data_IF_245952172639
#
_entry.id   IF_245952172639
#
_cell.length_a   1.000
_cell.length_b   1.000
_cell.length_c   1.000
_cell.angle_alpha   90.00
_cell.angle_beta   90.00
_cell.angle_gamma   90.00
#
_symmetry.space_group_name_H-M   'P 1'
#
loop_
_entity.id
_entity.type
_entity.pdbx_description
1 polymer ?
#
# COMPACT_ATOMS: atom_id res chain seq x y z
N UNK A 1 6.62 18.26 -10.60
CA UNK A 1 6.99 17.86 -9.65
C UNK A 1 8.12 16.45 -9.87
N UNK A 2 7.79 15.58 -10.91
CA UNK A 2 8.99 14.68 -10.84
C UNK A 2 10.47 14.93 -10.80
N UNK A 3 11.30 15.88 -11.22
CA UNK A 3 12.17 16.61 -11.25
C UNK A 3 12.55 16.52 -9.70
N UNK A 4 11.82 17.10 -8.76
CA UNK A 4 11.56 17.57 -7.41
C UNK A 4 11.53 16.30 -6.27
N UNK A 5 11.01 15.25 -7.36
CA UNK A 5 10.89 13.86 -6.08
C UNK A 5 12.51 13.45 -6.63
N UNK A 6 12.86 13.48 -8.03
CA UNK A 6 14.43 12.67 -7.76
C UNK A 6 15.25 13.62 -7.32
N UNK A 7 15.36 14.80 -7.01
CA UNK A 7 16.11 15.77 -6.42
C UNK A 7 16.01 15.51 -5.16
N UNK A 8 14.57 15.57 -4.28
CA UNK A 8 14.54 14.88 -2.84
C UNK A 8 15.48 13.44 -2.97
N UNK A 9 15.24 12.60 -3.58
CA UNK A 9 15.91 10.97 -3.22
C UNK A 9 17.18 11.29 -3.53
N UNK A 10 17.84 11.84 -4.47
CA UNK A 10 18.94 11.78 -4.52
C UNK A 10 19.85 12.60 -3.36
N UNK A 11 19.36 13.71 -3.10
CA UNK A 11 19.31 14.54 -1.41
C UNK A 11 19.41 13.51 -0.44
N UNK A 12 18.10 13.06 -0.37
CA UNK A 12 18.21 11.76 0.55
C UNK A 12 19.51 10.55 0.69
N UNK A 13 19.53 10.00 -0.46
CA UNK A 13 20.87 9.00 -1.06
C UNK A 13 21.80 10.08 -0.35
N UNK A 14 22.74 11.03 -0.74
CA UNK A 14 23.59 11.47 -0.53
C UNK A 14 23.74 12.04 1.31
N UNK A 15 22.74 12.44 1.53
CA UNK A 15 22.86 13.38 3.11
C UNK A 15 22.63 11.63 4.15
N UNK A 16 21.80 10.90 3.91
CA UNK A 16 22.15 9.27 4.82
C UNK A 16 23.00 8.57 4.47
N UNK A 17 23.59 8.64 3.42
CA UNK A 17 24.66 7.43 2.47
C UNK A 17 24.21 6.77 2.32
N UNK A 18 22.96 6.60 1.88
CA UNK A 18 22.31 5.17 1.42
C UNK A 18 22.07 5.00 0.16
N UNK A 19 21.78 3.59 -0.32
CA UNK A 19 21.38 3.30 -1.85
C UNK A 19 19.73 3.26 -1.54
N UNK A 20 19.27 4.31 -2.38
CA UNK A 20 18.34 4.23 -2.49
C UNK A 20 17.97 2.89 -4.32
N UNK A 21 17.36 1.74 -3.56
CA UNK A 21 17.17 0.29 -4.83
C UNK A 21 15.46 0.88 -5.52
N UNK A 22 14.59 1.42 -4.75
CA UNK A 22 13.20 1.49 -5.16
C UNK A 22 13.10 2.30 -4.85
N UNK A 23 11.85 3.11 -5.61
CA UNK A 23 10.76 4.73 -5.34
C UNK A 23 9.95 4.35 -6.24
N UNK A 24 8.57 4.79 -5.44
CA UNK A 24 7.35 4.28 -6.30
C UNK A 24 6.29 5.37 -5.45
N UNK A 25 5.07 5.98 -5.90
CA UNK A 25 4.09 6.47 -5.66
C UNK A 25 3.38 5.36 -4.82
N UNK A 26 2.39 5.80 -3.79
CA UNK A 26 1.88 5.22 -2.86
C UNK A 26 0.76 6.17 -2.17
N UNK A 27 -0.32 6.43 -2.76
CA UNK A 27 -1.45 6.96 -2.41
C UNK A 27 -2.43 7.00 -3.53
N UNK A 28 -3.21 8.02 -3.22
CA UNK A 28 -4.58 8.40 -4.28
C UNK A 28 -3.95 8.06 -5.74
N UNK A 29 -2.56 9.11 -6.07
CA UNK A 29 -2.40 8.14 -7.07
C UNK A 29 -2.27 7.02 -7.74
N UNK A 30 -1.32 6.38 -7.26
CA UNK A 30 -0.75 5.15 -7.45
C UNK A 30 -2.37 4.46 -7.43
N UNK A 31 -3.00 4.60 -6.22
CA UNK A 31 -4.89 3.57 -6.56
C UNK A 31 -5.49 3.82 -7.13
N UNK A 32 -5.33 5.16 -8.28
CA UNK A 32 -6.25 5.17 -9.81
C UNK A 32 -7.17 6.79 -9.49
N UNK A 33 -7.42 7.02 -8.22
CA UNK A 33 -8.45 7.89 -7.82
C UNK A 33 -7.46 9.15 -6.97
N UNK A 34 -6.83 9.64 -7.76
CA UNK A 34 -6.18 11.36 -7.81
C UNK A 34 -7.36 12.34 -7.75
N UNK A 35 -7.26 13.30 -6.76
CA UNK A 35 -7.75 14.61 -7.24
C UNK A 35 -6.80 15.60 -7.22
N UNK A 36 -7.09 16.94 -7.56
CA UNK A 36 -6.08 18.15 -7.56
C UNK A 36 -5.57 18.44 -6.70
N UNK A 37 -5.54 18.31 -5.42
CA UNK A 37 -5.59 18.59 -3.85
C UNK A 37 -4.36 17.18 -3.63
N UNK A 38 -4.89 16.12 -4.42
CA UNK A 38 -3.89 15.02 -3.73
C UNK A 38 -2.14 15.33 -3.82
N UNK A 39 -1.59 14.68 -2.53
CA UNK A 39 -0.38 15.08 -2.38
C UNK A 39 0.59 13.69 -2.96
N UNK A 40 1.55 13.70 -3.05
CA UNK A 40 2.66 12.29 -3.70
C UNK A 40 3.06 11.88 -2.59
N UNK A 41 2.72 10.98 -2.37
CA UNK A 41 3.24 10.00 -1.58
C UNK A 41 4.47 8.78 -2.19
N UNK A 42 5.53 9.52 -2.05
CA UNK A 42 6.66 8.72 -2.38
C UNK A 42 7.52 7.84 -1.25
N UNK A 43 7.44 6.92 -1.74
CA UNK A 43 7.77 5.90 -0.80
C UNK A 43 9.25 4.75 -1.62
N UNK A 44 9.92 5.03 -0.42
CA UNK A 44 10.96 4.20 -1.12
C UNK A 44 11.98 3.25 -0.34
N UNK A 45 12.57 2.28 -1.02
CA UNK A 45 13.46 1.16 -0.55
C UNK A 45 14.86 1.55 -0.76
N UNK A 46 16.05 1.30 0.62
CA UNK A 46 16.97 1.67 0.63
C UNK A 46 18.16 0.59 1.36
N UNK A 47 18.93 0.50 0.82
CA UNK A 47 20.04 -0.06 1.84
C UNK A 47 20.99 0.56 2.19
N UNK A 48 21.65 0.27 3.58
CA UNK A 48 22.54 1.28 4.22
C UNK A 48 23.97 0.55 3.62
N UNK A 49 25.18 0.81 4.20
CA UNK A 49 26.13 0.28 4.13
C UNK A 49 26.50 -1.11 5.05
N UNK A 50 27.08 -2.09 4.19
CA UNK A 50 27.70 -3.41 5.07
C UNK A 50 27.82 -3.48 6.66
N UNK A 51 28.58 -2.40 6.77
CA UNK A 51 29.13 -1.91 8.19
C UNK A 51 28.11 -1.79 9.19
N UNK A 52 27.04 -0.66 8.08
CA UNK A 52 25.77 -0.17 9.64
C UNK A 52 25.09 -1.39 9.91
N UNK A 53 24.95 -2.65 9.39
CA UNK A 53 24.00 -3.93 9.47
C UNK A 53 25.02 -4.77 10.58
N UNK A 54 26.66 -4.88 10.72
CA UNK A 54 27.50 -5.09 11.38
C UNK A 54 27.99 -4.58 12.76
N UNK A 55 26.80 -3.69 13.45
CA UNK A 55 27.52 -3.10 14.30
C UNK A 55 26.56 -2.93 15.64
N UNK A 56 27.11 -3.14 16.72
CA UNK A 56 26.20 -3.13 18.28
C UNK A 56 24.92 -2.20 18.22
N UNK A 57 25.44 -0.89 17.90
CA UNK A 57 23.76 -0.02 18.33
C UNK A 57 23.27 0.05 16.45
N UNK A 58 22.18 -0.07 16.26
CA UNK A 58 22.15 -0.08 14.66
C UNK A 58 20.93 1.32 14.91
N UNK A 59 21.26 1.54 13.49
CA UNK A 59 20.45 2.73 13.01
C UNK A 59 18.69 2.63 12.90
N UNK A 60 18.26 3.56 12.60
CA UNK A 60 16.74 3.45 12.44
C UNK A 60 16.48 2.86 10.74
N UNK A 61 15.52 1.97 10.81
CA UNK A 61 15.19 1.01 9.68
C UNK A 61 14.15 1.94 9.03
N UNK A 62 14.16 2.67 9.11
CA UNK A 62 12.86 3.83 8.40
C UNK A 62 13.78 5.28 8.22
N UNK A 63 13.51 6.02 7.15
CA UNK A 63 13.58 7.59 7.35
C UNK A 63 12.10 8.51 6.96
N UNK A 64 12.01 9.23 7.64
CA UNK A 64 10.53 9.88 7.58
C UNK A 64 10.82 11.42 7.49
N UNK A 65 10.32 12.04 6.99
CA UNK A 65 10.16 13.77 6.44
C UNK A 65 8.90 14.35 7.06
N UNK A 66 9.65 15.87 6.93
CA UNK A 66 8.05 16.47 7.00
C UNK A 66 7.60 16.85 5.85
N UNK A 67 6.00 16.88 5.42
CA UNK A 67 5.82 16.68 4.11
C UNK A 67 5.89 18.55 4.04
N UNK A 68 6.41 18.81 3.08
CA UNK A 68 6.95 20.19 1.78
C UNK A 68 6.17 20.11 0.80
N UNK A 69 5.68 21.26 0.28
CA UNK A 69 5.03 21.53 -1.04
C UNK A 69 4.59 20.27 -1.32
N UNK A 70 3.44 19.71 -1.14
CA UNK A 70 2.47 18.09 -1.15
C UNK A 70 3.56 16.98 -1.35
N UNK A 71 4.46 16.93 -0.64
CA UNK A 71 5.45 16.10 -1.35
C UNK A 71 5.62 15.16 0.22
N UNK A 72 5.04 14.16 0.43
CA UNK A 72 5.74 12.82 1.39
C UNK A 72 6.39 11.85 1.29
N UNK A 73 7.60 12.37 1.81
CA UNK A 73 8.58 11.03 1.87
C UNK A 73 8.81 10.64 2.76
N UNK A 74 9.21 8.47 2.42
CA UNK A 74 8.98 8.01 3.85
C UNK A 74 9.37 6.87 3.05
N UNK A 75 10.44 5.88 3.68
CA UNK A 75 11.65 5.26 3.27
C UNK A 75 11.94 3.97 3.94
N UNK A 76 11.98 3.18 3.70
CA UNK A 76 12.54 1.49 4.72
C UNK A 76 13.87 0.79 4.27
N UNK A 77 14.47 0.77 5.04
CA UNK A 77 15.66 0.27 4.56
C UNK A 77 15.20 -1.21 4.48
N UNK A 78 16.37 -1.92 3.48
CA UNK A 78 15.86 -3.54 2.99
C UNK A 78 15.71 -4.45 4.20
N UNK A 79 16.16 -4.35 5.43
CA UNK A 79 16.09 -5.54 6.55
C UNK A 79 14.45 -4.85 6.97
N UNK A 80 14.05 -4.10 7.23
CA UNK A 80 12.44 -3.74 7.19
C UNK A 80 11.74 -4.05 6.71
N UNK A 81 11.70 -3.89 5.26
CA UNK A 81 11.13 -4.83 4.26
C UNK A 81 10.92 -6.13 4.40
N UNK A 82 11.67 -6.55 4.37
CA UNK A 82 11.87 -8.28 4.60
C UNK A 82 10.81 -8.54 5.51
N UNK A 83 11.56 -7.65 6.78
CA UNK A 83 10.90 -8.46 7.88
C UNK A 83 9.32 -8.24 7.97
N UNK A 84 8.68 -7.06 6.92
CA UNK A 84 7.25 -6.79 7.17
C UNK A 84 6.54 -7.85 6.23
N UNK A 85 7.79 -8.23 4.70
CA UNK A 85 7.21 -9.56 3.59
C UNK A 85 7.22 -10.85 4.73
N UNK A 86 8.03 -11.26 5.48
CA UNK A 86 7.78 -12.49 6.64
C UNK A 86 6.70 -11.84 7.55
N UNK A 87 6.41 -11.42 7.60
CA UNK A 87 4.89 -10.97 8.57
C UNK A 87 3.75 -10.88 7.21
N UNK A 88 3.89 -11.03 6.63
CA UNK A 88 2.64 -10.78 5.03
C UNK A 88 2.10 -9.57 5.69
N UNK A 89 2.72 -8.02 5.58
CA UNK A 89 2.20 -7.12 6.09
C UNK A 89 1.69 -6.37 4.20
N UNK A 90 1.03 -5.73 4.02
CA UNK A 90 0.44 -5.88 2.70
C UNK A 90 1.27 -4.69 2.18
N UNK A 91 1.96 -3.79 3.03
CA UNK A 91 2.41 -2.65 2.18
C UNK A 91 3.52 -3.00 0.95
N UNK A 92 5.09 -3.77 1.54
CA UNK A 92 5.68 -4.25 0.57
C UNK A 92 5.01 -4.93 -0.70
N UNK A 93 3.64 -5.49 -0.79
CA UNK A 93 3.25 -6.32 -1.54
C UNK A 93 2.92 -5.02 -2.41
N UNK A 94 2.29 -3.48 -2.12
CA UNK A 94 1.90 -2.76 -3.01
C UNK A 94 2.78 -1.52 -3.56
N UNK A 95 3.74 -1.81 -2.78
CA UNK A 95 4.58 -0.95 -3.30
C UNK A 95 5.31 -1.20 -4.19
N UNK A 96 5.68 -2.40 -4.66
CA UNK A 96 6.18 -3.12 -5.66
C UNK A 96 5.73 -3.20 -6.96
N UNK A 97 3.86 -3.22 -6.47
CA UNK A 97 2.84 -3.06 -7.76
C UNK A 97 2.44 -1.89 -8.64
N UNK A 98 3.50 -0.80 -7.46
CA UNK A 98 2.79 0.47 -7.99
C UNK A 98 2.77 0.90 -9.25
N UNK A 99 2.00 1.79 -9.96
CA UNK A 99 2.26 1.81 -11.44
C UNK A 99 3.01 2.83 -12.14
N UNK A 100 3.68 3.67 -10.63
CA UNK A 100 4.29 4.88 -10.82
C UNK A 100 5.35 4.77 -10.31
N UNK A 101 6.13 4.74 -10.81
CA UNK A 101 7.76 4.12 -10.19
C UNK A 101 8.65 5.83 -10.74
N UNK A 102 9.53 6.10 -9.48
CA UNK A 102 10.30 7.12 -9.52
C UNK A 102 11.84 6.84 -9.58
N UNK A 103 11.82 6.10 -9.06
CA UNK A 103 13.42 4.96 -9.14
C UNK A 103 13.67 3.66 -9.36
N UNK A 104 14.16 3.04 -10.07
CA UNK A 104 13.72 1.36 -10.35
C UNK A 104 15.25 0.49 -10.73
N UNK A 105 15.43 0.23 -9.84
CA UNK A 105 16.35 -1.06 -9.97
C UNK A 105 16.16 -2.49 -10.08
N UNK A 106 15.73 -2.58 -11.57
CA UNK A 106 14.87 -3.66 -12.46
C UNK A 106 15.21 -5.03 -11.38
N UNK A 107 16.64 -5.19 -10.90
CA UNK A 107 17.16 -7.22 -10.69
C UNK A 107 16.64 -6.98 -9.25
N UNK A 108 16.98 -5.41 -8.40
CA UNK A 108 16.17 -6.10 -6.90
C UNK A 108 14.73 -5.75 -7.15
N UNK A 109 14.02 -5.11 -7.66
CA UNK A 109 12.80 -5.29 -8.06
C UNK A 109 12.01 -6.38 -8.42
N UNK A 110 12.88 -6.76 -9.49
CA UNK A 110 11.78 -8.31 -9.65
C UNK A 110 12.50 -9.79 -8.53
N UNK A 111 13.36 -9.56 -8.35
CA UNK A 111 13.94 -10.37 -7.54
C UNK A 111 13.15 -10.72 -6.18
N UNK A 112 12.90 -9.27 -5.77
CA UNK A 112 11.86 -9.49 -4.32
C UNK A 112 10.43 -9.66 -4.87
N UNK A 113 10.25 -9.54 -6.10
CA UNK A 113 8.74 -9.56 -6.29
C UNK A 113 9.01 -11.03 -6.59
N UNK A 114 9.61 -11.96 -7.00
CA UNK A 114 9.49 -13.20 -7.26
C UNK A 114 9.35 -13.71 -5.73
N UNK A 115 9.97 -13.35 -4.60
CA UNK A 115 9.57 -14.08 -3.22
C UNK A 115 8.23 -13.51 -2.35
N UNK A 116 7.65 -12.63 -2.97
CA UNK A 116 6.34 -12.46 -2.45
C UNK A 116 5.24 -13.61 -2.33
N UNK A 117 4.93 -14.11 -3.26
CA UNK A 117 4.40 -14.97 -3.55
C UNK A 117 4.54 -16.25 -2.02
N UNK A 118 5.72 -16.22 -2.03
CA UNK A 118 6.20 -17.57 -0.74
C UNK A 118 5.66 -16.76 0.67
N UNK A 119 5.34 -15.57 0.61
CA UNK A 119 5.58 -15.01 1.83
C UNK A 119 3.68 -14.37 2.37
N UNK A 120 2.59 -14.41 0.88
CA UNK A 120 1.21 -13.99 1.06
C UNK A 120 0.17 -14.99 2.08
N UNK A 121 -0.19 -14.55 2.64
CA UNK A 121 -0.81 -14.67 3.56
C UNK A 121 -2.69 -14.28 3.75
N UNK A 122 -3.25 -14.84 3.09
CA UNK A 122 -4.69 -14.27 2.42
C UNK A 122 -5.25 -13.80 3.78
N UNK A 123 -5.49 -14.34 5.31
CA UNK A 123 -5.73 -14.35 6.19
C UNK A 123 -5.62 -12.97 6.82
N UNK A 124 -4.14 -12.70 6.85
CA UNK A 124 -3.49 -11.55 7.15
C UNK A 124 -3.63 -10.23 6.54
N UNK A 125 -3.96 -10.35 5.19
CA UNK A 125 -4.22 -9.20 4.32
C UNK A 125 -5.24 -9.40 4.25
N UNK A 126 -6.35 -10.32 4.44
CA UNK A 126 -8.12 -9.56 4.63
C UNK A 126 -8.04 -8.76 5.56
N UNK A 127 -7.58 -9.63 7.12
CA UNK A 127 -7.55 -8.53 8.24
C UNK A 127 -7.04 -6.76 8.21
N UNK A 128 -5.71 -6.69 7.50
CA UNK A 128 -5.02 -5.68 7.03
C UNK A 128 -6.38 -4.69 6.73
N UNK A 129 -6.80 -4.96 5.76
CA UNK A 129 -7.56 -4.34 4.63
C UNK A 129 -8.78 -3.52 4.99
N UNK A 130 -9.34 -4.43 6.23
CA UNK A 130 -10.74 -4.33 6.78
C UNK A 130 -10.35 -3.23 8.26
N UNK A 131 -8.97 -3.30 8.99
CA UNK A 131 -8.29 -2.51 9.83
C UNK A 131 -8.78 -1.54 9.23
N UNK A 132 -8.06 -1.21 7.79
CA UNK A 132 -8.46 0.30 7.51
C UNK A 132 -9.55 0.63 7.21
N UNK A 133 -10.43 0.36 6.36
CA UNK A 133 -11.41 0.29 6.31
C UNK A 133 -11.69 0.57 7.49
N UNK A 134 -11.97 -0.14 8.69
CA UNK A 134 -12.80 -0.16 9.58
C UNK A 134 -12.41 1.18 10.11
N UNK A 135 -11.37 1.80 10.20
CA UNK A 135 -10.99 2.80 11.27
C UNK A 135 -11.38 4.08 10.04
N UNK A 136 -11.48 3.64 8.47
CA UNK A 136 -12.01 5.11 7.79
C UNK A 136 -13.44 5.32 7.88
N UNK A 137 -14.74 4.19 8.55
CA UNK A 137 -16.03 4.23 8.64
C UNK A 137 -16.13 5.35 9.97
N UNK A 138 -15.03 5.05 10.89
CA UNK A 138 -15.00 5.67 12.07
C UNK A 138 -15.48 7.32 12.15
N UNK A 139 -15.12 7.77 10.88
CA UNK A 139 -15.29 9.12 10.09
C UNK A 139 -16.55 9.20 9.96
N UNK A 140 -17.37 8.72 9.90
CA UNK A 140 -18.94 8.71 9.31
C UNK A 140 -19.92 9.45 10.41
N UNK A 141 -20.63 10.55 10.09
CA UNK A 141 -21.86 11.17 10.57
C UNK A 141 -23.01 10.88 9.85
N UNK A 142 -23.44 10.11 10.69
CA UNK A 142 -24.70 9.37 9.51
C UNK A 142 -24.72 8.53 8.51
N UNK A 143 -24.97 9.29 7.60
CA UNK A 143 -24.44 8.67 6.41
C UNK A 143 -23.83 9.36 5.18
N UNK A 144 -23.14 10.80 5.65
CA UNK A 144 -22.17 11.64 5.09
C UNK A 144 -20.60 11.02 5.71
N UNK A 145 -20.15 10.94 4.65
CA UNK A 145 -18.61 11.08 4.72
C UNK A 145 -17.97 12.07 3.64
N UNK A 146 -16.88 11.97 4.24
CA UNK A 146 -15.61 12.66 3.03
C UNK A 146 -15.70 11.97 1.86
N UNK A 147 -15.39 12.15 0.65
CA UNK A 147 -15.32 10.97 -0.78
C UNK A 147 -13.77 10.90 -0.25
N UNK A 148 -12.81 11.45 0.31
CA UNK A 148 -11.45 10.83 0.51
C UNK A 148 -11.36 9.41 1.27
N UNK A 149 -12.49 10.04 2.13
CA UNK A 149 -12.78 8.92 3.14
C UNK A 149 -13.59 7.77 2.96
N UNK A 150 -14.17 7.89 1.93
CA UNK A 150 -15.08 6.53 1.43
C UNK A 150 -13.65 5.68 0.70
N UNK A 151 -13.59 6.84 0.14
CA UNK A 151 -12.07 5.25 -1.09
C UNK A 151 -11.04 5.05 -0.25
N UNK A 152 -10.87 5.51 1.23
CA UNK A 152 -10.07 4.56 2.15
C UNK A 152 -11.03 3.51 2.82
N UNK A 153 -12.23 3.71 2.76
CA UNK A 153 -13.25 2.21 3.12
C UNK A 153 -13.14 1.24 1.86
N UNK A 154 -13.97 2.06 0.82
CA UNK A 154 -14.17 0.92 -0.80
C UNK A 154 -12.70 0.65 -1.33
N UNK A 155 -11.43 1.01 -1.35
CA UNK A 155 -10.62 0.33 -1.85
C UNK A 155 -9.56 -0.90 -0.94
N UNK A 156 -9.62 -0.80 0.34
CA UNK A 156 -9.43 -1.32 1.47
C UNK A 156 -10.40 -2.97 1.56
N UNK A 157 -11.62 -2.65 1.33
CA UNK A 157 -12.59 -3.65 1.48
C UNK A 157 -12.92 -3.97 0.16
N UNK A 158 -13.05 -3.73 -1.05
CA UNK A 158 -12.48 -4.71 -2.79
C UNK A 158 -11.30 -5.41 -2.48
N UNK A 159 -10.09 -5.09 -1.97
CA UNK A 159 -9.14 -5.46 -1.72
C UNK A 159 -9.14 -6.91 -1.14
N UNK A 160 -9.62 -6.81 0.05
CA UNK A 160 -10.01 -8.37 1.04
C UNK A 160 -11.04 -8.93 0.07
N UNK A 161 -12.60 -8.31 -0.42
CA UNK A 161 -12.99 -9.32 -1.16
C UNK A 161 -12.21 -9.73 -2.63
N UNK A 162 -11.19 -9.31 -2.85
CA UNK A 162 -10.29 -9.74 -3.85
C UNK A 162 -9.80 -11.47 -3.53
N UNK A 163 -9.29 -11.02 -2.27
CA UNK A 163 -8.17 -11.57 -2.01
C UNK A 163 -9.19 -13.25 -1.26
N UNK A 164 -10.53 -12.95 -0.86
CA UNK A 164 -11.18 -14.00 -0.61
C UNK A 164 -11.60 -14.95 -2.39
N UNK A 165 -11.91 -13.97 -2.83
CA UNK A 165 -12.44 -14.93 -3.95
C UNK A 165 -11.34 -15.20 -5.15
N UNK A 166 -10.07 -14.70 -5.42
CA UNK A 166 -9.12 -14.73 -5.80
C UNK A 166 -7.92 -15.69 -5.59
N UNK A 167 -7.55 -15.30 -4.16
CA UNK A 167 -6.49 -16.45 -3.41
C UNK A 167 -5.29 -15.86 -3.95
N UNK A 168 -5.16 -14.77 -4.19
CA UNK A 168 -4.02 -13.90 -4.90
C UNK A 168 -3.87 -12.34 -3.80
N UNK A 169 -2.66 -11.89 -3.59
CA UNK A 169 -2.68 -10.39 -3.34
C UNK A 169 -3.44 -9.39 -3.95
N UNK A 170 -4.19 -8.53 -3.50
CA UNK A 170 -4.76 -7.57 -4.31
C UNK A 170 -3.93 -6.59 -4.97
N UNK A 171 -4.19 -6.21 -6.19
CA UNK A 171 -3.62 -5.24 -7.16
C UNK A 171 -3.76 -4.14 -6.44
N UNK A 172 -2.97 -3.00 -6.54
CA UNK A 172 -2.27 -1.38 -6.14
C UNK A 172 -3.81 -0.73 -6.14
N UNK A 173 -3.72 -0.58 -7.46
CA UNK A 173 -4.66 -0.20 -8.20
C UNK A 173 -6.12 -0.60 -8.13
N UNK A 174 -7.44 0.29 -7.83
CA UNK A 174 -8.73 0.24 -7.10
C UNK A 174 -9.51 -0.62 -8.79
N UNK A 175 -8.81 -0.49 -10.38
CA UNK A 175 -9.98 -0.22 -11.63
C UNK A 175 -10.30 -1.64 -11.38
N UNK A 176 -9.07 -2.68 -11.59
CA UNK A 176 -9.29 -4.55 -11.23
C UNK A 176 -9.81 -4.67 -10.43
N UNK A 177 -9.90 -4.00 -8.88
CA UNK A 177 -10.88 -4.70 -7.70
C UNK A 177 -12.29 -4.40 -7.78
N UNK A 178 -12.18 -3.18 -8.76
CA UNK A 178 -13.65 -3.54 -9.24
C UNK A 178 -14.83 -4.85 -9.97
N UNK A 179 -13.88 -5.50 -10.56
CA UNK A 179 -14.25 -6.54 -10.78
C UNK A 179 -14.87 -7.96 -9.87
N UNK A 180 -15.14 -7.48 -8.59
CA UNK A 180 -15.47 -8.20 -7.41
C UNK A 180 -16.60 -7.40 -7.09
N UNK A 181 -17.22 -6.49 -7.28
CA UNK A 181 -18.57 -5.33 -7.16
C UNK A 181 -19.34 -5.92 -8.38
N UNK A 182 -20.62 -6.01 -8.50
CA UNK A 182 -21.64 -5.78 -8.98
C UNK A 182 -21.62 -4.58 -9.81
N UNK A 183 -22.42 -4.58 -10.90
CA UNK A 183 -22.20 -3.62 -11.97
C UNK A 183 -22.76 -2.64 -11.65
N UNK A 184 -24.09 -2.32 -11.00
CA UNK A 184 -24.22 -1.09 -10.40
C UNK A 184 -23.17 -0.53 -9.46
N UNK A 185 -22.27 -0.87 -8.42
CA UNK A 185 -21.44 -0.28 -7.77
C UNK A 185 -20.61 -0.32 -8.48
N UNK A 186 -19.96 -1.10 -9.57
CA UNK A 186 -18.59 -0.57 -10.16
C UNK A 186 -18.99 0.84 -10.82
N UNK A 187 -20.14 1.03 -11.25
CA UNK A 187 -20.84 2.30 -12.24
C UNK A 187 -20.59 3.17 -11.27
N UNK A 188 -21.31 3.50 -9.99
CA UNK A 188 -21.46 4.32 -8.75
C UNK A 188 -19.87 4.50 -8.43
N UNK A 189 -18.76 3.92 -8.31
CA UNK A 189 -17.49 3.77 -7.88
C UNK A 189 -16.32 4.85 -9.03
N UNK A 190 -16.98 4.10 -10.13
CA UNK A 190 -16.43 5.01 -11.54
C UNK A 190 -16.90 6.27 -11.64
N UNK A 191 -18.30 6.45 -11.50
CA UNK A 191 -18.78 7.63 -11.10
C UNK A 191 -17.98 8.68 -9.78
N UNK A 192 -18.37 8.38 -8.69
CA UNK A 192 -17.16 8.84 -7.85
C UNK A 192 -15.93 9.02 -7.87
N UNK A 193 -15.08 8.19 -8.74
CA UNK A 193 -13.87 8.06 -9.37
C UNK A 193 -13.70 9.59 -10.03
N UNK A 194 -14.61 9.94 -11.31
CA UNK A 194 -14.70 10.85 -11.54
C UNK A 194 -15.56 12.17 -11.11
N UNK A 195 -16.47 12.04 -10.13
CA UNK A 195 -16.17 13.46 -9.02
C UNK A 195 -15.15 14.25 -8.54
N UNK A 196 -14.41 12.70 -8.00
CA UNK A 196 -13.20 12.89 -6.99
C UNK A 196 -11.93 14.06 -7.84
N UNK A 197 -11.83 13.47 -9.36
CA UNK A 197 -11.17 14.39 -10.00
C UNK A 197 -11.59 15.66 -10.51
N UNK A 198 -12.42 15.65 -10.21
CA UNK A 198 -13.01 17.66 -10.34
C UNK A 198 -13.27 18.39 -9.13
N UNK A 199 -13.34 17.85 -8.08
CA UNK A 199 -13.97 18.24 -6.82
C UNK A 199 -12.82 18.07 -5.72
N UNK A 200 -12.76 18.80 -4.34
CA UNK A 200 -11.46 18.96 -3.46
C UNK A 200 -12.28 17.81 -2.74
N UNK A 201 -11.13 17.07 -1.96
CA UNK A 201 -11.35 15.91 -0.90
C UNK A 201 -12.20 15.84 0.22
N UNK A 202 -12.42 17.14 0.59
CA UNK A 202 -13.52 17.34 1.38
C UNK A 202 -14.60 18.06 1.31
N UNK A 203 -15.11 17.33 -0.45
CA UNK A 203 -16.66 16.94 -0.67
C UNK A 203 -16.92 15.93 0.02
N UNK A 204 -18.58 15.92 0.68
CA UNK A 204 -19.13 15.30 1.62
C UNK A 204 -20.19 14.46 0.28
N UNK A 205 -20.22 13.15 0.40
CA UNK A 205 -20.55 11.96 0.00
C UNK A 205 -22.03 11.78 1.18
N UNK A 206 -23.19 11.71 0.65
CA UNK A 206 -24.04 10.89 0.94
C UNK A 206 -24.13 9.33 0.33
N UNK A 207 -24.47 8.64 1.28
CA UNK A 207 -24.40 6.74 1.01
C UNK A 207 -25.85 6.20 0.47
N UNK A 208 -26.06 5.87 -0.46
CA UNK A 208 -27.10 5.21 -0.35
C UNK A 208 -27.32 4.04 0.02
N UNK A 209 -28.50 3.26 0.10
CA UNK A 209 -28.52 1.90 0.88
C UNK A 209 -27.78 0.77 0.12
N UNK A 210 -27.81 0.72 -1.39
CA UNK A 210 -26.77 -0.36 -1.53
C UNK A 210 -25.94 -0.25 -1.44
N UNK A 211 -24.66 1.22 -1.22
CA UNK A 211 -23.38 1.67 -0.84
C UNK A 211 -23.19 0.76 0.50
N UNK A 212 -24.14 1.36 1.36
CA UNK A 212 -23.86 0.90 2.85
C UNK A 212 -24.03 -0.73 3.02
N UNK A 213 -25.47 -0.96 2.56
CA UNK A 213 -25.47 -2.93 2.51
C UNK A 213 -24.02 -3.35 2.02
N UNK A 214 -23.76 -2.77 1.21
CA UNK A 214 -22.30 -3.40 0.45
C UNK A 214 -21.15 -3.25 1.13
N UNK A 215 -20.95 -2.58 1.81
CA UNK A 215 -19.98 -1.87 2.88
C UNK A 215 -19.78 -3.13 4.14
N UNK A 216 -21.29 -2.86 4.67
CA UNK A 216 -21.64 -3.77 6.20
C UNK A 216 -21.33 -4.96 5.74
N UNK A 217 -22.10 -5.45 5.06
CA UNK A 217 -22.57 -6.98 4.90
C UNK A 217 -20.81 -7.37 4.47
N UNK A 218 -20.06 -7.21 3.44
CA UNK A 218 -18.67 -7.49 3.16
C UNK A 218 -17.77 -7.12 4.19
N UNK A 219 -18.14 -6.54 4.92
CA UNK A 219 -16.90 -6.50 6.17
C UNK A 219 -17.36 -7.26 7.06
N UNK A 220 -18.97 -7.51 7.53
CA UNK A 220 -18.81 -8.71 7.72
C UNK A 220 -18.47 -9.92 7.98
N UNK A 221 -19.26 -10.61 6.15
CA UNK A 221 -18.52 -11.64 5.86
C UNK A 221 -17.08 -11.68 5.48
N UNK A 222 -16.35 -10.81 5.07
CA UNK A 222 -15.13 -11.33 5.07
C UNK A 222 -14.47 -11.53 6.65
N UNK A 223 -14.31 -10.81 7.40
CA UNK A 223 -13.96 -10.87 8.66
C UNK A 223 -14.05 -12.45 9.58
N UNK A 224 -15.67 -12.58 9.14
CA UNK A 224 -15.91 -14.71 9.53
C UNK A 224 -15.11 -15.17 8.60
N UNK A 225 -14.77 -15.04 7.69
CA UNK A 225 -14.26 -15.92 6.35
C UNK A 225 -12.89 -16.22 6.48
N UNK A 226 -12.25 -14.59 7.21
CA UNK A 226 -10.93 -14.51 7.73
C UNK A 226 -10.30 -15.30 8.96
N UNK A 227 -11.40 -15.03 9.42
CA UNK A 227 -11.21 -15.69 10.99
C UNK A 227 -10.96 -17.55 10.79
N UNK A 228 -11.68 -17.79 9.41
CA UNK A 228 -11.81 -19.37 9.50
C UNK A 228 -11.01 -19.90 8.83
N UNK A 229 -9.72 -18.81 8.25
CA UNK A 229 -8.86 -19.62 7.57
C UNK A 229 -7.76 -20.08 8.86
N UNK A 230 -6.62 -20.62 8.57
CA UNK A 230 -5.50 -21.21 8.94
C UNK A 230 -4.19 -20.14 9.08
N UNK A 231 -3.54 -20.22 10.21
CA UNK A 231 -2.41 -18.83 10.10
C UNK A 231 -1.30 -19.80 9.53
N UNK A 232 -0.88 -18.82 8.19
CA UNK A 232 0.36 -19.34 7.73
C UNK A 232 1.35 -19.05 8.58
N UNK A 233 2.12 -20.40 8.20
CA UNK A 233 3.92 -19.93 8.48
C UNK A 233 4.71 -20.11 7.96
N UNK A 234 6.10 -19.41 7.69
CA UNK A 234 6.69 -18.94 6.59
C UNK A 234 8.15 -19.28 6.83
N UNK A 235 8.65 -19.84 6.22
CA UNK A 235 10.52 -19.89 6.36
C UNK A 235 10.97 -18.85 6.46
N UNK A 236 11.91 -18.42 7.39
CA UNK A 236 13.05 -17.48 7.40
C UNK A 236 13.91 -17.53 6.45
N UNK A 237 14.73 -18.84 6.30
CA UNK A 237 15.88 -18.31 5.63
C UNK A 237 15.79 -18.25 4.46
N UNK A 238 15.24 -18.45 3.55
CA UNK A 238 15.00 -17.53 2.04
C UNK A 238 15.48 -16.20 2.18
N UNK A 239 14.43 -15.58 3.12
CA UNK A 239 14.62 -13.80 3.25
C UNK A 239 16.14 -13.92 3.94
N UNK A 240 16.34 -14.53 4.80
CA UNK A 240 17.82 -14.19 5.33
C UNK A 240 18.83 -14.65 4.25
N UNK A 241 18.85 -15.37 3.11
CA UNK A 241 19.57 -15.39 2.32
C UNK A 241 19.29 -14.26 0.75
N UNK A 242 18.42 -13.76 1.20
CA UNK A 242 18.15 -13.32 -0.02
C UNK A 242 18.94 -11.53 0.81
N UNK A 243 18.38 -11.16 1.65
CA UNK A 243 19.05 -9.92 2.94
C UNK A 243 20.55 -10.00 2.43
N UNK A 244 20.95 -10.97 2.43
CA UNK A 244 22.76 -11.56 2.69
C UNK A 244 23.49 -11.27 1.17
N UNK A 245 22.12 -11.67 0.05
CA UNK A 245 23.07 -11.16 -1.20
C UNK A 245 22.34 -9.69 -1.64
N UNK A 246 21.27 -9.31 -0.98
CA UNK A 246 21.07 -7.56 -0.85
C UNK A 246 22.38 -6.72 -0.71
N UNK A 247 22.61 -6.82 0.30
CA UNK A 247 23.61 -5.98 1.49
C UNK A 247 25.32 -6.59 0.56
N UNK A 248 25.70 -7.52 0.41
CA UNK A 248 26.82 -7.68 -0.48
C UNK A 248 27.34 -7.30 -1.73
N UNK A 249 26.36 -6.51 -2.21
CA UNK A 249 26.47 -5.95 -3.82
C UNK A 249 27.37 -4.58 -3.86
#
# INVERSE_FOLDING_TARGET
MKTRIHNALNETSEKYDVDILFACESGSRAWGFPSPDSDYDVRFIYRRKNEDYFTLFPEDDQLSFPITDDLDLYGWDIKKVLQLVYKSNCTPFEWLQSPIIYKDNETFRNSLSALLPDYFSARKHIFHYLGIATGAMEAMKGAEIKIKKLFYVLRPLLSAKWIAERKTFAPMNIEPLLETATQSLQAKIKGLIAEKATKNESFLIQMDNEMLDFIETNMKHLADYAAGLEQDRFDKSKLDKYFRQCILQ
#
